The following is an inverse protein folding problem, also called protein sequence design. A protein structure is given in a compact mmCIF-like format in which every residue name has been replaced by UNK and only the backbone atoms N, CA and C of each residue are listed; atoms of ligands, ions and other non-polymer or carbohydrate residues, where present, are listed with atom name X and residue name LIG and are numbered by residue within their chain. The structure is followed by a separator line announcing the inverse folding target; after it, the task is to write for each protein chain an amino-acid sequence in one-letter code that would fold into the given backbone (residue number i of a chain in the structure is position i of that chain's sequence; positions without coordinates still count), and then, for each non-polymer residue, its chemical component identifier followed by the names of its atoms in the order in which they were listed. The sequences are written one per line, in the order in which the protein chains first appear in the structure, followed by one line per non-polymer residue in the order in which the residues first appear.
data_IF_709332248166
#
_entry.id   IF_709332248166
#
_cell.length_a   1.000
_cell.length_b   1.000
_cell.length_c   1.000
_cell.angle_alpha   90.00
_cell.angle_beta   90.00
_cell.angle_gamma   90.00
#
_symmetry.space_group_name_H-M   'P 1'
#
loop_
_entity.id
_entity.type
_entity.pdbx_description
1 polymer ?
#
# COMPACT_ATOMS: atom_id res chain seq x y z
N UNK A 1 -13.53 -3.37 -15.33
CA UNK A 1 -13.19 -2.78 -13.83
C UNK A 1 -12.35 -1.15 -14.24
N UNK A 2 -12.90 -0.36 -13.61
CA UNK A 2 -12.21 0.95 -13.78
C UNK A 2 -10.76 0.70 -12.54
N UNK A 3 -9.81 1.99 -12.71
CA UNK A 3 -9.20 2.14 -11.43
C UNK A 3 -9.74 2.49 -10.50
N UNK A 4 -10.66 3.36 -10.40
CA UNK A 4 -11.55 4.07 -9.08
C UNK A 4 -12.37 2.72 -8.63
N UNK A 5 -12.78 1.95 -9.35
CA UNK A 5 -13.72 0.74 -8.73
C UNK A 5 -12.68 -0.35 -8.18
N UNK A 6 -11.21 -0.47 -8.66
CA UNK A 6 -10.64 -1.60 -8.14
C UNK A 6 -10.15 -0.84 -7.07
N UNK A 7 -9.07 0.27 -7.24
CA UNK A 7 -9.02 0.91 -5.94
C UNK A 7 -9.79 0.89 -4.47
N UNK A 8 -11.52 1.21 -4.65
CA UNK A 8 -12.27 1.12 -3.48
C UNK A 8 -12.49 -0.15 -3.69
N UNK A 9 -12.01 -1.36 -3.71
CA UNK A 9 -12.41 -3.30 -3.61
C UNK A 9 -11.64 -2.90 -3.15
N UNK A 10 -9.75 -2.74 -3.26
CA UNK A 10 -8.57 -2.98 -2.51
C UNK A 10 -8.78 -2.74 -0.76
N UNK A 11 -9.67 -1.65 -0.88
CA UNK A 11 -9.55 -0.59 0.45
C UNK A 11 -10.53 -1.43 1.68
N UNK A 12 -11.85 -2.25 0.18
CA UNK A 12 -13.06 -2.91 1.33
C UNK A 12 -12.81 -3.93 1.97
N UNK A 13 -11.66 -4.76 0.61
CA UNK A 13 -11.03 -6.04 0.93
C UNK A 13 -10.02 -6.09 2.37
N UNK A 14 -9.49 -4.54 2.15
CA UNK A 14 -8.20 -4.53 3.15
C UNK A 14 -9.15 -4.12 4.79
N UNK A 15 -9.71 -3.80 4.83
CA UNK A 15 -10.69 -3.27 6.26
C UNK A 15 -11.40 -5.04 6.34
N UNK A 16 -11.96 -5.52 5.52
CA UNK A 16 -12.58 -6.14 6.08
C UNK A 16 -11.89 -7.61 6.33
N UNK A 17 -10.04 -7.79 5.60
CA UNK A 17 -9.25 -8.82 5.84
C UNK A 17 -8.78 -8.43 6.90
N UNK A 18 -7.92 -6.92 7.24
CA UNK A 18 -7.56 -6.40 8.76
C UNK A 18 -8.35 -6.95 10.16
N UNK A 19 -9.67 -6.06 9.73
CA UNK A 19 -10.97 -6.49 10.76
C UNK A 19 -10.81 -8.19 10.97
N UNK A 20 -10.50 -9.15 10.49
CA UNK A 20 -11.23 -10.32 10.75
C UNK A 20 -9.94 -11.01 11.18
N UNK A 21 -8.62 -10.98 10.63
CA UNK A 21 -7.49 -11.34 11.15
C UNK A 21 -6.96 -10.84 11.89
N UNK A 22 -7.07 -9.34 12.17
CA UNK A 22 -6.76 -8.66 13.29
C UNK A 22 -4.95 -8.34 12.85
N UNK A 23 -4.88 -8.64 11.55
CA UNK A 23 -3.79 -7.76 10.99
C UNK A 23 -3.26 -6.42 10.82
N UNK A 24 -2.14 -5.86 11.14
CA UNK A 24 -1.29 -4.95 11.19
C UNK A 24 -1.68 -4.28 9.61
N UNK A 25 -1.29 -2.81 9.65
CA UNK A 25 -0.71 -2.15 8.11
C UNK A 25 -1.90 -1.28 7.48
N UNK A 26 -3.36 -1.41 7.99
CA UNK A 26 -4.25 -1.14 7.64
C UNK A 26 -3.91 0.43 6.36
N UNK A 27 -3.35 1.20 6.94
CA UNK A 27 -3.09 2.80 6.83
C UNK A 27 -2.23 2.69 5.53
N UNK A 28 -1.24 1.69 5.47
CA UNK A 28 -0.51 1.78 4.38
C UNK A 28 -0.98 0.83 3.24
N UNK A 29 -2.03 -0.37 3.68
CA UNK A 29 -2.46 -0.67 2.37
C UNK A 29 -3.51 0.49 2.12
N UNK A 30 -4.28 1.84 2.73
CA UNK A 30 -5.25 2.24 2.15
C UNK A 30 -4.39 3.46 1.43
N UNK A 31 -2.89 3.75 1.39
CA UNK A 31 -1.92 4.71 0.91
C UNK A 31 -1.98 4.83 -0.06
N UNK A 32 -1.76 2.92 -0.52
CA UNK A 32 -1.22 1.86 -1.66
C UNK A 32 -2.17 1.96 -2.93
N UNK A 33 -3.16 2.14 -2.39
CA UNK A 33 -4.81 1.47 -2.83
C UNK A 33 -4.45 1.85 -4.62
N UNK A 34 -4.72 3.22 -4.52
CA UNK A 34 -4.70 3.76 -6.01
C UNK A 34 -3.77 3.58 -6.83
N UNK A 35 -2.92 3.63 -6.64
CA UNK A 35 -1.18 3.47 -7.26
C UNK A 35 -1.46 1.66 -7.57
N UNK A 36 -1.66 0.79 -6.85
CA UNK A 36 -1.93 -0.37 -7.34
C UNK A 36 -3.06 -0.56 -8.28
N UNK A 37 -4.46 0.09 -8.14
CA UNK A 37 -5.26 -0.02 -8.55
C UNK A 37 -5.37 0.36 -10.43
N UNK A 38 -4.60 1.54 -10.52
CA UNK A 38 -4.06 2.09 -11.54
C UNK A 38 -3.35 1.24 -12.69
N UNK A 39 -2.22 0.84 -11.77
CA UNK A 39 -1.08 -0.43 -11.68
C UNK A 39 -1.86 -1.65 -12.98
N UNK A 40 -2.54 -2.31 -11.84
CA UNK A 40 -3.29 -3.78 -12.42
C UNK A 40 -4.31 -3.09 -13.56
N UNK A 41 -5.12 -2.09 -13.43
CA UNK A 41 -6.54 -2.18 -14.73
C UNK A 41 -5.38 -1.48 -16.01
N UNK A 42 -4.72 -0.56 -15.69
CA UNK A 42 -4.60 0.68 -17.10
C UNK A 42 -3.21 0.22 -17.72
N UNK A 43 -1.46 -0.40 -16.63
CA UNK A 43 -0.52 0.09 -17.19
C UNK A 43 -0.66 -1.36 -17.30
N UNK A 44 0.10 -2.81 -16.20
CA UNK A 44 0.35 -3.90 -16.50
C UNK A 44 0.48 -4.26 -17.41
N UNK A 45 0.63 -5.19 -18.08
CA UNK A 45 0.67 -6.49 -18.98
C UNK A 45 0.63 -7.94 -18.04
N UNK A 46 -0.30 -7.81 -18.26
CA UNK A 46 -0.64 -9.75 -17.10
C UNK A 46 -1.34 -10.39 -18.26
N UNK A 47 -1.65 -11.53 -18.31
CA UNK A 47 -2.51 -12.83 -17.89
C UNK A 47 -2.59 -13.63 -16.57
N UNK A 48 -3.53 -13.15 -15.77
CA UNK A 48 -3.52 -14.22 -14.61
C UNK A 48 -4.07 -15.71 -14.77
N UNK A 49 -4.15 -16.10 -16.25
CA UNK A 49 -4.35 -17.48 -16.34
C UNK A 49 -3.03 -18.30 -17.01
N UNK A 50 -1.91 -17.36 -17.58
CA UNK A 50 -1.07 -18.15 -17.69
C UNK A 50 0.05 -16.81 -17.35
N UNK A 51 0.60 -17.74 -15.82
CA UNK A 51 1.59 -17.01 -15.01
C UNK A 51 2.94 -17.00 -15.64
N UNK A 52 3.16 -17.90 -16.48
CA UNK A 52 4.62 -18.14 -16.68
C UNK A 52 4.52 -16.82 -18.62
N UNK A 53 3.81 -16.36 -19.03
CA UNK A 53 3.80 -15.65 -20.09
C UNK A 53 5.33 -14.70 -19.85
N UNK A 54 6.12 -15.07 -20.50
CA UNK A 54 7.63 -14.18 -20.17
C UNK A 54 7.50 -13.18 -20.87
N UNK A 55 6.66 -11.92 -21.60
CA UNK A 55 6.46 -10.99 -21.85
C UNK A 55 5.81 -10.25 -21.44
N UNK A 56 5.25 -11.04 -19.84
CA UNK A 56 4.01 -10.21 -19.37
C UNK A 56 5.42 -9.22 -18.03
N UNK A 57 4.90 -8.17 -17.73
CA UNK A 57 5.77 -7.29 -16.60
C UNK A 57 5.68 -7.67 -15.37
N UNK A 58 6.69 -7.52 -14.50
CA UNK A 58 6.54 -7.81 -13.62
C UNK A 58 6.24 -6.92 -12.77
N UNK A 59 5.29 -6.92 -11.24
CA UNK A 59 5.38 -5.71 -10.19
C UNK A 59 6.01 -6.88 -9.01
N UNK A 60 6.49 -5.88 -8.18
CA UNK A 60 7.06 -5.87 -6.71
C UNK A 60 6.53 -5.51 -5.92
N UNK A 61 5.85 -5.21 -4.89
CA UNK A 61 5.62 -4.69 -3.94
C UNK A 61 6.55 -4.56 -2.83
N UNK A 62 7.96 -3.77 -2.87
CA UNK A 62 8.67 -3.60 -2.20
C UNK A 62 8.46 -3.33 -0.63
N UNK A 63 7.45 -2.42 -0.38
CA UNK A 63 6.67 -1.73 1.03
C UNK A 63 5.82 -3.27 1.50
N UNK A 64 6.18 -4.43 1.70
CA UNK A 64 5.50 -5.49 2.00
C UNK A 64 4.41 -5.93 3.07
N UNK A 65 4.50 -5.18 3.93
CA UNK A 65 3.40 -4.73 4.68
C UNK A 65 2.43 -4.19 3.92
N UNK A 66 2.07 -3.83 2.97
CA UNK A 66 1.01 -3.32 2.66
C UNK A 66 0.47 -4.65 1.97
N UNK A 67 0.48 -5.71 2.28
CA UNK A 67 0.34 -7.28 1.61
C UNK A 67 -1.19 -7.16 1.09
N UNK A 68 -2.27 -6.69 2.29
CA UNK A 68 -3.53 -7.01 1.73
C UNK A 68 -3.88 -6.35 0.36
N UNK A 69 -3.18 -5.44 -0.14
CA UNK A 69 -3.66 -4.48 -1.09
C UNK A 69 -3.33 -5.49 -2.17
N UNK A 70 -2.39 -5.99 -2.57
CA UNK A 70 -1.81 -6.63 -3.67
C UNK A 70 -2.43 -8.02 -3.59
N UNK A 71 -3.28 -8.56 -2.43
CA UNK A 71 -3.66 -9.94 -2.58
C UNK A 71 -5.45 -9.40 -2.99
N UNK A 72 -5.76 -8.61 -2.70
CA UNK A 72 -6.95 -7.39 -3.08
C UNK A 72 -7.02 -7.24 -4.77
N UNK A 73 -6.11 -6.76 -4.92
CA UNK A 73 -5.58 -6.27 -6.77
C UNK A 73 -5.63 -8.09 -7.66
N UNK A 74 -4.68 -8.84 -6.92
CA UNK A 74 -4.60 -10.09 -7.55
C UNK A 74 -6.00 -10.64 -7.60
N UNK A 75 -6.79 -11.01 -6.48
CA UNK A 75 -7.82 -11.53 -6.46
C UNK A 75 -9.05 -11.08 -7.27
N UNK A 76 -9.08 -9.85 -7.25
CA UNK A 76 -10.13 -8.81 -8.41
C UNK A 76 -9.59 -8.91 -9.74
N UNK A 77 -8.38 -9.51 -10.05
CA UNK A 77 -7.96 -9.53 -11.22
C UNK A 77 -7.88 -10.78 -11.83
N UNK A 78 -8.51 -11.93 -11.32
CA UNK A 78 -8.68 -13.34 -11.51
C UNK A 78 -7.55 -14.09 -11.43
N UNK A 79 -6.43 -13.60 -10.63
CA UNK A 79 -5.15 -14.72 -10.32
C UNK A 79 -5.58 -15.77 -9.55
N UNK A 80 -7.03 -15.79 -8.29
CA UNK A 80 -6.92 -16.77 -7.34
C UNK A 80 -8.20 -16.14 -6.67
N UNK A 81 -9.26 -17.03 -6.53
CA UNK A 81 -10.67 -16.76 -6.02
C UNK A 81 -10.95 -15.76 -4.55
N UNK A 82 -11.65 -14.85 -4.69
CA UNK A 82 -11.66 -13.50 -4.10
C UNK A 82 -12.31 -13.93 -2.47
N UNK A 83 -13.06 -15.21 -2.47
CA UNK A 83 -13.33 -15.84 -1.14
C UNK A 83 -11.89 -16.25 -0.76
N UNK A 84 -10.90 -16.47 -1.14
CA UNK A 84 -9.68 -16.61 -0.27
C UNK A 84 -9.21 -16.21 0.33
N UNK A 85 -9.50 -14.38 0.27
CA UNK A 85 -9.29 -13.40 1.01
C UNK A 85 -9.87 -13.67 2.23
N UNK A 86 -10.55 -13.85 2.93
CA UNK A 86 -11.08 -14.62 3.96
C UNK A 86 -10.03 -15.32 5.05
N UNK A 87 -9.77 -15.89 4.38
CA UNK A 87 -8.11 -16.86 5.00
C UNK A 87 -6.85 -15.86 5.04
N UNK A 88 -6.94 -14.63 5.31
CA UNK A 88 -5.75 -13.72 5.32
C UNK A 88 -5.42 -13.81 6.51
N UNK A 89 -4.04 -13.83 6.58
CA UNK A 89 -3.39 -14.69 8.50
C UNK A 89 -3.43 -16.01 9.18
N UNK A 90 -4.77 -16.52 8.51
CA UNK A 90 -4.96 -17.90 8.87
C UNK A 90 -4.06 -18.90 9.22
N UNK A 91 -4.17 -19.63 9.66
CA UNK A 91 -3.10 -20.90 9.91
C UNK A 91 -2.90 -21.57 8.70
N UNK A 92 -1.90 -21.99 7.89
CA UNK A 92 -1.97 -23.08 6.91
C UNK A 92 -2.27 -21.47 5.41
N UNK A 93 -2.66 -20.55 5.81
CA UNK A 93 -3.14 -19.41 4.27
C UNK A 93 -1.94 -19.26 3.90
N UNK A 94 -1.95 -19.28 2.31
CA UNK A 94 -1.27 -18.74 1.73
C UNK A 94 -0.75 -16.56 1.97
N UNK A 95 -1.60 -16.43 2.50
CA UNK A 95 -2.36 -14.86 2.67
C UNK A 95 -1.41 -14.43 3.61
N UNK A 96 -0.42 -14.23 3.50
CA UNK A 96 0.64 -13.84 4.74
C UNK A 96 0.61 -12.30 5.44
N UNK A 97 0.96 -11.76 6.39
CA UNK A 97 0.41 -10.76 6.39
C UNK A 97 1.50 -9.44 5.53
N UNK A 98 2.79 -10.03 5.02
CA UNK A 98 3.04 -9.39 4.08
C UNK A 98 3.16 -10.20 2.77
N UNK A 99 3.75 -9.10 2.13
CA UNK A 99 3.90 -9.99 0.51
C UNK A 99 4.09 -10.88 0.28
N UNK A 100 3.46 -12.32 0.12
CA UNK A 100 4.15 -13.55 -0.42
C UNK A 100 4.29 -14.21 -1.29
N UNK A 101 5.49 -14.92 -2.05
CA UNK A 101 5.72 -15.52 -3.58
C UNK A 101 4.80 -16.86 -3.41
N UNK A 102 4.03 -17.15 -2.48
CA UNK A 102 3.33 -18.82 -2.74
C UNK A 102 2.13 -17.98 -3.15
N UNK A 103 1.29 -16.98 -3.24
CA UNK A 103 0.85 -15.92 -3.50
C UNK A 103 0.85 -15.89 -5.10
N UNK A 104 -0.26 -16.76 -6.22
CA UNK A 104 -0.13 -16.54 -7.68
C UNK A 104 -0.43 -14.94 -7.95
N UNK A 105 0.47 -14.55 -9.19
CA UNK A 105 1.13 -13.56 -9.44
C UNK A 105 2.08 -12.08 -8.45
N UNK A 106 2.32 -12.53 -7.49
CA UNK A 106 3.32 -11.96 -6.13
C UNK A 106 4.75 -13.00 -6.83
N UNK A 107 5.72 -11.89 -7.27
CA UNK A 107 6.94 -12.06 -8.23
C UNK A 107 8.11 -12.88 -6.56
N UNK A 108 7.90 -12.09 -5.41
CA UNK A 108 8.84 -12.60 -4.67
C UNK A 108 8.29 -11.73 -3.21
N UNK A 109 8.72 -13.08 -1.93
CA UNK A 109 8.59 -12.11 -0.85
C UNK A 109 9.15 -10.87 -0.32
N UNK A 110 8.56 -10.41 0.18
CA UNK A 110 8.62 -9.00 0.72
C UNK A 110 8.70 -8.63 2.38
N UNK A 111 8.97 -7.48 2.98
CA UNK A 111 8.43 -7.06 4.88
C UNK A 111 10.10 -6.49 4.87
N UNK A 112 11.27 -7.19 4.52
CA UNK A 112 12.38 -6.44 5.01
C UNK A 112 13.01 -5.26 3.79
N UNK A 113 12.56 -4.09 4.34
CA UNK A 113 12.55 -2.59 3.44
C UNK A 113 14.18 -2.96 3.02
N UNK A 114 13.92 -2.26 1.54
CA UNK A 114 15.32 -1.87 0.96
C UNK A 114 15.57 -3.17 0.16
N UNK A 115 15.03 -4.17 -0.01
CA UNK A 115 14.86 -5.38 -0.66
C UNK A 115 14.40 -5.38 -2.19
N UNK A 116 13.04 -5.09 -2.30
CA UNK A 116 12.79 -5.09 -3.56
C UNK A 116 13.39 -4.38 -4.97
N UNK A 117 13.67 -2.88 -4.72
CA UNK A 117 14.16 -2.45 -5.79
C UNK A 117 15.71 -3.04 -6.27
N UNK A 118 16.28 -3.59 -5.16
CA UNK A 118 17.78 -4.19 -5.56
C UNK A 118 16.89 -5.57 -6.43
N UNK A 119 16.17 -6.54 -6.26
CA UNK A 119 15.55 -7.34 -6.93
C UNK A 119 14.53 -6.97 -8.13
N UNK A 120 14.27 -6.14 -8.10
CA UNK A 120 13.81 -4.95 -9.49
C UNK A 120 14.45 -4.62 -10.61
N UNK A 121 15.49 -4.60 -9.74
CA UNK A 121 17.48 -3.88 -10.74
C UNK A 121 17.39 -5.09 -11.53
N UNK A 122 17.50 -6.49 -10.53
CA UNK A 122 18.19 -7.16 -11.16
C UNK A 122 17.03 -8.27 -12.27
N UNK A 123 16.01 -8.26 -11.62
CA UNK A 123 14.85 -8.33 -12.91
C UNK A 123 14.37 -7.55 -14.49
N UNK A 124 14.89 -6.72 -14.55
CA UNK A 124 15.75 -5.57 -15.59
C UNK A 124 16.36 -5.80 -16.36
N UNK A 125 17.49 -5.69 -15.32
CA UNK A 125 19.10 -5.84 -15.98
C UNK A 125 19.11 -7.74 -16.98
N UNK A 126 17.95 -8.62 -16.11
CA UNK A 126 18.26 -9.68 -16.69
C UNK A 126 17.57 -9.57 -18.08
N UNK A 127 16.13 -9.01 -18.49
CA UNK A 127 15.31 -8.84 -19.07
C UNK A 127 16.29 -8.55 -20.54
N UNK A 128 16.64 -7.00 -19.81
CA UNK A 128 17.35 -6.60 -20.92
C UNK A 128 18.74 -7.69 -21.92
N UNK A 129 19.39 -7.76 -21.00
CA UNK A 129 20.51 -9.17 -21.10
C UNK A 129 20.21 -10.09 -22.24
N UNK A 130 18.76 -10.31 -22.00
CA UNK A 130 18.40 -11.53 -22.85
C UNK A 130 17.61 -11.23 -23.96
N UNK A 131 17.95 -9.81 -24.56
CA UNK A 131 17.24 -9.13 -25.46
C UNK A 131 15.46 -9.31 -25.32
N UNK A 132 14.94 -9.44 -23.97
CA UNK A 132 13.25 -9.46 -23.85
C UNK A 132 13.58 -8.06 -23.31
N UNK A 133 12.88 -6.99 -24.51
CA UNK A 133 13.18 -5.85 -24.38
C UNK A 133 11.27 -5.13 -23.92
N UNK A 134 10.21 -6.33 -24.05
CA UNK A 134 8.80 -6.62 -24.28
C UNK A 134 8.57 -5.98 -22.99
N UNK A 135 8.92 -6.27 -21.51
CA UNK A 135 8.37 -5.90 -20.12
C UNK A 135 9.01 -5.30 -19.70
N UNK A 136 8.57 -4.77 -18.69
CA UNK A 136 8.73 -3.89 -17.72
C UNK A 136 9.17 -4.50 -16.47
N UNK A 137 9.86 -3.52 -15.19
CA UNK A 137 9.67 -4.07 -13.68
C UNK A 137 9.10 -2.24 -13.26
N UNK A 138 8.02 -2.77 -12.07
CA UNK A 138 7.46 -2.29 -11.60
C UNK A 138 8.00 -2.51 -9.91
N UNK A 139 8.21 -1.81 -9.85
CA UNK A 139 8.67 -1.57 -7.71
C UNK A 139 7.97 -0.52 -7.27
N UNK A 140 7.24 -0.75 -6.40
CA UNK A 140 6.41 -0.02 -5.69
C UNK A 140 7.30 0.20 -4.00
N UNK A 141 7.69 1.24 -3.59
CA UNK A 141 8.89 1.39 -2.58
C UNK A 141 7.91 2.55 -1.86
N UNK A 142 8.09 2.49 -0.28
CA UNK A 142 7.82 3.42 0.69
C UNK A 142 8.55 4.53 0.61
N UNK A 143 8.21 5.64 1.28
CA UNK A 143 9.27 6.77 1.69
C UNK A 143 9.78 6.29 3.01
N UNK A 144 9.79 5.54 3.98
CA UNK A 144 10.28 4.84 4.89
C UNK A 144 11.46 4.01 4.81
N UNK A 145 11.25 3.36 3.08
CA UNK A 145 11.69 2.77 2.70
C UNK A 145 13.32 2.96 2.60
N UNK A 146 13.41 4.67 1.69
CA UNK A 146 14.54 5.32 0.80
C UNK A 146 15.14 5.57 1.92
N UNK A 147 15.00 5.42 3.72
CA UNK A 147 16.31 5.43 4.35
C UNK A 147 17.37 4.22 4.02
N UNK A 148 16.87 3.36 3.63
CA UNK A 148 17.88 2.04 3.45
C UNK A 148 18.99 1.89 2.65
N UNK A 149 19.81 2.07 2.98
CA UNK A 149 21.09 2.25 2.03
C UNK A 149 21.09 1.65 0.94
N UNK A 150 20.27 0.42 0.74
CA UNK A 150 20.37 -0.39 -0.53
C UNK A 150 19.66 -0.28 -1.72
N UNK A 151 18.45 0.66 -1.00
CA UNK A 151 17.75 2.07 -2.41
C UNK A 151 18.71 2.15 -3.00
N UNK A 152 19.69 3.10 -2.70
CA UNK A 152 20.44 4.35 -3.13
C UNK A 152 21.49 3.21 -3.92
N UNK A 153 22.07 2.37 -3.29
CA UNK A 153 23.23 1.17 -3.82
C UNK A 153 22.26 0.90 -5.53
N UNK A 154 20.75 0.42 -5.31
CA UNK A 154 20.18 -0.29 -6.39
C UNK A 154 20.04 1.14 -6.88
N UNK A 155 19.39 2.35 -6.83
CA UNK A 155 19.32 3.64 -7.62
C UNK A 155 20.67 3.55 -8.57
N UNK A 156 22.50 3.69 -7.89
CA UNK A 156 23.39 3.92 -8.51
C UNK A 156 23.25 2.41 -10.13
N UNK A 157 23.07 1.09 -9.53
CA UNK A 157 23.25 -0.10 -10.12
C UNK A 157 22.47 0.60 -11.37
N UNK A 158 21.17 0.83 -11.12
CA UNK A 158 20.22 0.77 -12.41
C UNK A 158 20.01 2.32 -13.03
N UNK A 159 20.92 3.06 -13.21
CA UNK A 159 21.51 3.98 -13.75
C UNK A 159 22.82 3.77 -14.65
N UNK A 160 23.64 3.23 -13.91
CA UNK A 160 24.79 2.74 -14.81
C UNK A 160 24.50 2.03 -15.74
N UNK A 161 23.56 0.91 -15.38
CA UNK A 161 23.13 -0.59 -16.69
C UNK A 161 22.10 -0.03 -17.26
N UNK A 162 21.92 1.33 -17.00
CA UNK A 162 20.39 1.89 -18.03
C UNK A 162 19.83 1.06 -18.36
N UNK A 163 18.73 0.88 -17.12
CA UNK A 163 17.64 0.07 -16.73
C UNK A 163 16.50 0.74 -17.39
N UNK A 164 16.22 1.38 -18.23
CA UNK A 164 14.99 2.11 -18.59
C UNK A 164 13.41 1.15 -18.77
N UNK A 165 13.94 0.05 -18.58
CA UNK A 165 12.57 -1.01 -18.11
C UNK A 165 12.55 -0.96 -16.97
N UNK A 166 13.01 -0.29 -16.02
CA UNK A 166 12.54 -0.17 -14.36
C UNK A 166 12.18 1.38 -14.30
N UNK A 167 10.78 1.10 -13.28
CA UNK A 167 10.35 1.96 -12.83
C UNK A 167 9.78 1.83 -11.59
N UNK A 168 10.69 2.50 -10.69
CA UNK A 168 9.97 2.76 -9.18
C UNK A 168 8.87 3.70 -8.68
N UNK A 169 8.50 3.23 -7.68
CA UNK A 169 7.38 4.36 -7.36
C UNK A 169 7.17 4.26 -6.19
N UNK A 170 7.40 5.68 -5.34
CA UNK A 170 7.69 5.98 -4.30
C UNK A 170 5.99 6.22 -3.74
N UNK A 171 5.50 5.09 -3.11
CA UNK A 171 4.38 5.52 -1.71
C UNK A 171 4.99 6.68 -0.84
N UNK A 172 4.57 8.11 -1.30
CA UNK A 172 5.11 9.28 -0.52
C UNK A 172 3.98 9.71 0.50
N UNK A 173 3.68 9.25 1.51
CA UNK A 173 2.71 9.60 2.57
C UNK A 173 3.45 10.24 3.84
N UNK A 174 4.70 10.31 3.59
CA UNK A 174 5.47 10.77 4.70
C UNK A 174 5.08 10.49 6.04
N UNK A 175 4.76 9.32 6.51
CA UNK A 175 5.03 9.01 7.24
C UNK A 175 5.42 7.26 7.75
N UNK A 176 6.19 7.31 8.78
CA UNK A 176 6.94 5.67 8.58
C UNK A 176 6.47 4.52 9.88
N UNK A 177 6.57 4.00 10.63
CA UNK A 177 6.31 3.16 11.52
C UNK A 177 6.16 4.02 12.61
N UNK A 178 7.15 4.38 13.29
CA UNK A 178 7.41 5.45 14.88
C UNK A 178 6.99 6.56 14.96
N UNK A 179 6.76 7.39 13.57
CA UNK A 179 6.51 8.86 13.26
C UNK A 179 7.03 9.14 12.10
N UNK A 180 6.05 10.28 11.74
CA UNK A 180 6.55 11.03 10.73
C UNK A 180 7.94 11.35 10.17
N UNK A 181 7.87 11.43 8.78
CA UNK A 181 9.56 10.76 8.19
C UNK A 181 9.92 11.60 8.29
N UNK A 182 10.21 13.39 8.73
CA UNK A 182 10.95 14.18 9.07
C UNK A 182 11.22 14.31 10.51
N UNK A 183 10.56 13.23 11.29
CA UNK A 183 10.71 13.40 12.72
C UNK A 183 11.50 12.24 12.77
N UNK A 184 11.61 10.83 11.62
CA UNK A 184 12.16 9.85 12.27
C UNK A 184 13.64 10.14 11.30
N UNK A 185 14.05 9.97 10.43
CA UNK A 185 14.72 10.46 9.41
C UNK A 185 14.98 11.42 8.21
N UNK A 186 14.68 12.75 8.01
CA UNK A 186 14.71 13.71 7.39
C UNK A 186 15.23 13.30 5.77
N UNK A 187 14.34 13.01 4.88
CA UNK A 187 14.54 12.50 3.45
C UNK A 187 15.10 13.81 2.99
N UNK A 188 14.95 15.07 2.91
CA UNK A 188 15.35 16.35 2.78
C UNK A 188 14.16 16.41 1.41
N UNK A 189 14.97 16.87 0.34
CA UNK A 189 14.47 16.67 -1.48
C UNK A 189 14.69 15.36 -2.23
N UNK A 190 14.05 14.74 -1.74
CA UNK A 190 13.87 13.41 -2.27
C UNK A 190 13.70 13.55 -3.95
N UNK A 191 13.09 14.28 -4.34
CA UNK A 191 13.34 14.45 -6.22
C UNK A 191 14.34 14.62 -6.19
N UNK A 192 15.64 15.51 -5.65
CA UNK A 192 16.73 16.22 -5.94
C UNK A 192 17.60 14.88 -5.96
N UNK A 193 17.67 14.09 -5.08
CA UNK A 193 18.34 13.02 -4.76
C UNK A 193 18.27 11.98 -5.57
N UNK A 194 17.17 11.63 -5.95
CA UNK A 194 16.89 10.71 -7.32
C UNK A 194 17.49 11.12 -8.35
N UNK A 195 17.16 12.89 -8.88
CA UNK A 195 17.71 13.27 -10.05
C UNK A 195 19.29 12.87 -10.17
N UNK A 196 19.75 13.26 -8.65
CA UNK A 196 21.06 13.20 -8.55
C UNK A 196 21.95 11.78 -8.29
N UNK A 197 21.24 10.61 -8.50
CA UNK A 197 21.34 9.47 -8.67
C UNK A 197 21.57 9.19 -10.35
N UNK A 198 21.16 10.00 -11.25
CA UNK A 198 20.64 9.63 -12.70
C UNK A 198 19.13 9.41 -13.39
N UNK A 199 18.27 9.24 -12.53
CA UNK A 199 17.40 8.80 -12.29
C UNK A 199 16.30 9.72 -13.12
N UNK A 200 15.44 9.28 -14.13
CA UNK A 200 14.04 10.21 -14.18
C UNK A 200 12.74 10.19 -13.30
N UNK A 201 12.56 11.55 -12.66
CA UNK A 201 11.85 11.71 -11.94
C UNK A 201 10.68 12.60 -12.04
N UNK A 202 9.52 12.03 -12.33
CA UNK A 202 8.37 12.11 -12.17
C UNK A 202 7.48 12.35 -10.85
N UNK A 203 6.65 13.59 -10.70
CA UNK A 203 5.91 14.03 -9.52
C UNK A 203 4.32 13.79 -9.69
N UNK A 204 3.29 13.46 -8.84
CA UNK A 204 2.08 13.33 -8.82
C UNK A 204 1.41 12.89 -7.60
N UNK A 205 -0.07 13.44 -7.85
CA UNK A 205 -0.46 13.46 -6.19
C UNK A 205 -1.04 11.28 -6.81
N UNK A 206 -0.66 11.13 -5.74
CA UNK A 206 -0.83 9.72 -5.48
C UNK A 206 -2.12 9.30 -5.39
N UNK A 207 -2.99 9.76 -5.16
CA UNK A 207 -4.50 9.64 -4.76
C UNK A 207 -5.48 10.30 -6.04
N UNK A 208 -4.97 10.25 -6.98
CA UNK A 208 -5.77 10.70 -8.05
C UNK A 208 -5.34 10.13 -9.52
N UNK A 209 -6.08 9.71 -9.87
CA UNK A 209 -5.85 8.26 -10.54
C UNK A 209 -5.51 8.97 -12.38
N UNK A 210 -6.83 9.84 -12.58
CA UNK A 210 -6.04 10.66 -13.77
C UNK A 210 -4.65 11.20 -13.87
N UNK A 211 -4.02 11.73 -12.72
CA UNK A 211 -2.72 12.09 -12.51
C UNK A 211 -1.81 10.87 -12.41
N UNK A 212 -1.98 9.93 -11.87
CA UNK A 212 -1.28 8.48 -11.70
C UNK A 212 -0.66 7.78 -13.13
N UNK A 213 -2.21 7.74 -14.32
CA UNK A 213 -1.89 7.51 -15.31
C UNK A 213 -1.73 7.81 -16.31
N UNK A 214 -1.59 9.78 -15.96
CA UNK A 214 -0.24 10.40 -16.96
C UNK A 214 0.92 10.39 -15.91
N UNK A 215 1.57 10.09 -15.07
CA UNK A 215 2.56 10.13 -14.66
C UNK A 215 2.96 8.62 -15.16
N UNK A 216 2.38 7.49 -15.39
CA UNK A 216 2.97 6.32 -15.83
C UNK A 216 3.37 6.28 -17.48
N UNK A 217 2.11 6.84 -18.49
CA UNK A 217 2.44 7.53 -19.54
C UNK A 217 3.73 8.26 -19.59
N UNK A 218 3.82 9.27 -19.24
CA UNK A 218 5.35 10.14 -19.17
C UNK A 218 6.42 8.74 -18.68
N UNK A 219 6.43 8.09 -17.73
CA UNK A 219 7.19 6.89 -17.60
C UNK A 219 7.40 6.22 -18.92
N UNK A 220 6.65 5.82 -19.61
CA UNK A 220 6.43 5.04 -20.82
C UNK A 220 7.42 5.94 -21.92
N UNK A 221 6.72 7.23 -22.35
CA UNK A 221 7.29 8.13 -23.44
C UNK A 221 8.65 8.16 -23.27
N UNK A 222 9.02 8.63 -22.23
CA UNK A 222 9.81 9.35 -21.64
C UNK A 222 10.95 8.11 -21.83
N UNK A 223 11.04 6.82 -21.72
CA UNK A 223 12.23 5.74 -22.02
C UNK A 223 12.35 6.08 -23.62
N UNK A 224 11.46 6.82 -24.51
CA UNK A 224 11.93 7.02 -25.83
C UNK A 224 12.52 8.61 -25.71
N UNK A 225 12.20 9.20 -24.88
CA UNK A 225 13.29 10.88 -25.16
C UNK A 225 14.10 11.04 -24.05
N UNK A 226 14.94 9.69 -23.15
CA UNK A 226 15.75 9.49 -22.49
C UNK A 226 15.67 7.89 -22.19
N UNK A 227 16.51 7.33 -23.63
CA UNK A 227 16.06 5.57 -23.27
C UNK A 227 17.48 5.50 -22.36
N UNK A 228 18.40 5.54 -21.69
CA UNK A 228 19.34 5.10 -20.79
C UNK A 228 18.83 5.61 -19.43
N UNK A 229 17.90 5.84 -19.20
CA UNK A 229 17.26 6.19 -17.68
C UNK A 229 16.36 5.46 -16.89
N UNK A 230 16.26 5.04 -15.98
CA UNK A 230 15.43 4.45 -15.26
C UNK A 230 14.21 5.42 -14.58
N UNK A 231 13.23 5.40 -14.34
CA UNK A 231 12.48 6.21 -14.12
C UNK A 231 11.72 6.20 -12.56
N UNK A 232 11.66 6.93 -11.91
CA UNK A 232 11.05 6.90 -10.86
C UNK A 232 10.02 7.80 -10.48
N UNK A 233 8.74 7.40 -9.92
CA UNK A 233 7.29 8.58 -9.35
C UNK A 233 7.63 8.33 -8.25
N UNK A 234 7.21 9.67 -7.90
CA UNK A 234 7.23 9.97 -6.39
C UNK A 234 5.64 10.80 -6.23
N UNK A 235 4.81 9.71 -5.88
CA UNK A 235 3.56 9.73 -5.57
C UNK A 235 3.27 10.04 -4.34
N UNK A 236 2.61 11.67 -4.14
CA UNK A 236 2.59 12.07 -2.86
C UNK A 236 1.14 11.47 -2.42
N UNK A 237 0.79 10.20 -1.34
CA UNK A 237 -0.75 9.75 -1.04
C UNK A 237 -0.81 10.55 0.46
N UNK A 238 -1.88 9.97 1.13
CA UNK A 238 -2.24 10.26 2.46
C UNK A 238 -2.30 8.58 3.11
N UNK A 239 -1.60 8.60 3.76
CA UNK A 239 -1.66 7.27 4.71
C UNK A 239 -2.94 7.07 5.51
N UNK A 240 -3.33 6.26 5.25
CA UNK A 240 -5.06 5.86 5.84
C UNK A 240 -6.10 6.21 4.73
N UNK A 241 -5.80 6.85 3.85
CA UNK A 241 -6.73 7.83 2.47
C UNK A 241 -7.89 6.53 2.38
N UNK A 242 -9.36 7.63 2.61
CA UNK A 242 -10.41 7.22 2.62
C UNK A 242 -10.87 6.28 3.72
N UNK A 243 -10.45 6.76 4.94
CA UNK A 243 -10.90 6.71 5.77
C UNK A 243 -10.45 8.06 6.99
N UNK A 244 -11.81 8.82 7.44
CA UNK A 244 -11.40 9.95 8.01
C UNK A 244 -10.14 9.61 8.68
N UNK A 245 -10.59 9.02 10.22
CA UNK A 245 -9.90 9.12 11.13
C UNK A 245 -8.69 8.36 11.06
N UNK A 246 -8.70 7.66 9.96
CA UNK A 246 -6.76 6.78 9.79
C UNK A 246 -6.27 7.50 9.21
N UNK A 247 -6.51 9.45 8.56
CA UNK A 247 -5.56 9.88 7.75
C UNK A 247 -4.89 10.67 8.70
N UNK A 248 -3.30 10.11 7.96
CA UNK A 248 -2.22 10.44 8.78
C UNK A 248 -2.16 10.41 10.29
N UNK A 249 -2.30 9.21 10.93
CA UNK A 249 -2.79 8.96 12.45
C UNK A 249 -1.51 7.37 11.98
N UNK A 250 -0.33 8.30 12.96
CA UNK A 250 0.38 6.88 13.33
C UNK A 250 -0.20 5.76 13.65
N UNK A 251 -1.29 5.47 14.83
CA UNK A 251 -1.84 4.46 15.57
C UNK A 251 -1.85 3.08 14.17
N UNK A 252 -2.48 3.69 13.06
CA UNK A 252 -3.15 2.95 11.62
C UNK A 252 -1.87 2.35 11.06
N UNK A 253 -0.80 2.36 11.57
CA UNK A 253 0.22 1.45 11.37
C UNK A 253 0.28 0.18 11.64
N UNK A 254 0.02 -0.08 13.00
CA UNK A 254 0.10 -1.50 13.57
C UNK A 254 -1.38 -1.67 14.14
N UNK A 255 -2.31 -0.98 13.93
CA UNK A 255 -3.82 -1.13 14.10
C UNK A 255 -4.63 -2.03 13.06
N UNK A 256 -5.72 -2.22 13.43
CA UNK A 256 -6.85 -2.97 12.64
C UNK A 256 -7.92 -2.11 13.33
N UNK A 257 -9.02 -2.04 12.34
CA UNK A 257 -10.58 -1.65 12.87
C UNK A 257 -11.55 -3.27 13.60
N UNK A 258 -11.25 -2.52 14.84
CA UNK A 258 -12.43 -2.94 15.93
C UNK A 258 -13.95 -3.48 15.50
N UNK A 259 -13.69 -4.70 16.33
CA UNK A 259 -15.74 -4.39 16.01
C UNK A 259 -16.50 -3.29 16.39
N UNK A 260 -17.59 -2.87 16.15
CA UNK A 260 -18.33 -2.27 16.49
C UNK A 260 -17.46 -0.52 15.93
N UNK A 261 -17.24 0.57 16.57
CA UNK A 261 -17.46 2.00 15.70
C UNK A 261 -16.32 1.84 14.64
N UNK A 262 -15.49 1.21 14.96
CA UNK A 262 -13.55 1.55 14.02
C UNK A 262 -14.31 1.03 12.29
N UNK A 263 -14.83 -0.36 13.01
CA UNK A 263 -15.16 -1.05 11.55
C UNK A 263 -16.00 -0.46 10.93
N UNK A 264 -17.54 -0.02 11.66
CA UNK A 264 -18.77 0.44 10.89
C UNK A 264 -18.36 1.79 9.97
N UNK A 265 -17.60 2.78 10.86
CA UNK A 265 -17.47 3.64 10.63
C UNK A 265 -16.53 3.80 9.10
N UNK A 266 -15.04 2.90 8.96
CA UNK A 266 -14.46 2.68 8.05
C UNK A 266 -15.41 1.58 6.91
N UNK A 267 -16.50 1.10 7.07
CA UNK A 267 -17.20 0.54 5.97
C UNK A 267 -18.13 1.67 5.22
N UNK A 268 -18.79 3.05 6.14
CA UNK A 268 -19.55 3.72 5.92
C UNK A 268 -19.09 4.91 4.96
N UNK A 269 -17.68 5.17 5.59
CA UNK A 269 -16.96 6.43 4.43
C UNK A 269 -16.51 5.89 3.21
N UNK A 270 -16.04 4.25 3.75
CA UNK A 270 -15.81 3.99 1.85
C UNK A 270 -17.46 4.04 0.99
N UNK A 271 -18.17 3.83 1.52
CA UNK A 271 -19.64 3.87 0.53
C UNK A 271 -19.88 5.17 0.25
N UNK A 272 -19.28 6.52 0.58
CA UNK A 272 -19.67 7.83 0.49
C UNK A 272 -18.94 7.99 -0.69
N UNK A 273 -17.99 6.99 -0.68
CA UNK A 273 -17.01 6.99 -2.37
C UNK A 273 -17.01 5.64 -3.28
N UNK A 274 -18.03 5.08 -3.09
CA UNK A 274 -18.30 4.17 -3.88
C UNK A 274 -18.70 4.16 -5.80
N UNK A 275 -17.76 3.71 -6.79
CA UNK A 275 -18.13 3.87 -7.52
C UNK A 275 -19.27 3.13 -7.89
N UNK A 276 -19.81 3.73 -9.12
CA UNK A 276 -20.86 3.06 -9.73
C UNK A 276 -20.60 1.98 -10.33
N UNK A 277 -21.64 0.82 -10.10
CA UNK A 277 -21.63 -0.51 -10.74
C UNK A 277 -20.34 -1.61 -9.75
N UNK A 278 -19.85 -1.33 -8.84
CA UNK A 278 -19.09 -2.00 -8.02
C UNK A 278 -20.23 -2.39 -6.85
N UNK A 279 -20.19 -3.64 -6.97
CA UNK A 279 -20.90 -4.78 -5.86
C UNK A 279 -20.25 -5.11 -5.03
N UNK A 280 -20.68 -4.14 -3.50
CA UNK A 280 -19.62 -5.15 -2.18
C UNK A 280 -19.52 -6.40 -2.07
N UNK A 281 -18.20 -7.38 -2.33
CA UNK A 281 -18.24 -8.88 -1.86
C UNK A 281 -19.21 -9.21 -0.55
N UNK A 282 -18.92 -7.95 0.46
CA UNK A 282 -19.40 -8.68 1.77
C UNK A 282 -20.62 -7.96 2.41
N UNK A 283 -21.62 -7.20 1.14
CA UNK A 283 -23.05 -7.04 1.66
C UNK A 283 -23.90 -8.45 0.77
N UNK A 284 -24.86 -8.94 1.65
CA UNK A 284 -25.65 -10.08 1.03
C UNK A 284 -26.40 -9.45 -0.19
N UNK A 285 -26.65 -9.69 -1.02
CA UNK A 285 -27.72 -9.46 -2.45
C UNK A 285 -28.91 -8.81 -1.79
N UNK A 286 -29.13 -7.52 -1.48
CA UNK A 286 -30.41 -6.71 -1.61
C UNK A 286 -30.73 -6.16 -0.13
N UNK A 287 -29.55 -6.20 0.22
CA UNK A 287 -29.30 -5.55 1.48
C UNK A 287 -28.88 -4.07 1.12
N UNK A 288 -29.52 -3.47 1.22
CA UNK A 288 -28.61 -1.79 1.18
C UNK A 288 -27.60 -1.75 2.26
N UNK A 289 -26.77 -0.61 1.72
CA UNK A 289 -25.64 -0.44 2.79
C UNK A 289 -26.17 -0.10 3.83
N UNK A 290 -25.51 -0.67 4.92
CA UNK A 290 -25.68 -0.36 6.92
C UNK A 290 -26.08 0.98 6.53
N UNK A 291 -27.13 1.29 6.92
CA UNK A 291 -27.86 2.78 7.16
C UNK A 291 -26.96 3.20 8.75
N UNK A 292 -25.86 3.54 8.57
CA UNK A 292 -25.27 4.03 10.16
C UNK A 292 -25.66 5.66 10.26
N UNK A 293 -25.66 5.36 11.44
CA UNK A 293 -26.31 6.95 11.69
C UNK A 293 -25.31 8.43 11.23
N UNK A 294 -26.35 9.18 10.93
CA UNK A 294 -25.66 10.10 9.65
C UNK A 294 -25.04 11.17 10.41
N UNK A 295 -25.72 11.63 12.08
CA UNK A 295 -25.00 12.42 12.87
C UNK A 295 -25.04 11.48 14.12
N UNK A 296 -23.97 12.47 14.99
CA UNK A 296 -24.00 11.76 16.64
C UNK A 296 -25.31 12.03 17.25
N UNK A 297 -26.08 12.54 17.09
CA UNK A 297 -27.61 12.77 17.38
C UNK A 297 -28.41 11.33 17.28
N UNK A 298 -28.07 10.70 16.31
CA UNK A 298 -28.40 9.09 15.59
C UNK A 298 -27.94 8.13 16.36
N UNK A 299 -26.79 8.42 17.06
CA UNK A 299 -25.97 7.40 17.97
C UNK A 299 -26.75 7.78 19.58
N UNK A 300 -28.17 6.60 19.85
CA UNK A 300 -28.76 7.28 21.03
C UNK A 300 -27.77 7.21 22.22
N UNK A 301 -27.79 7.57 23.16
CA UNK A 301 -27.32 7.69 24.97
C UNK A 301 -26.80 6.10 25.18
N UNK A 302 -25.72 5.50 24.14
CA UNK A 302 -25.18 4.57 24.72
C UNK A 302 -23.52 5.04 24.96
N UNK A 303 -23.41 5.36 26.16
CA UNK A 303 -22.55 5.99 26.82
C UNK A 303 -21.23 5.37 26.28
N UNK A 304 -21.07 4.18 25.83
CA UNK A 304 -19.73 3.28 25.77
C UNK A 304 -19.57 4.44 23.64
N UNK A 305 -20.36 4.33 22.82
CA UNK A 305 -20.11 5.04 21.91
C UNK A 305 -19.92 6.56 21.74
N UNK A 306 -19.94 7.53 22.52
CA UNK A 306 -19.75 8.86 23.18
C UNK A 306 -18.28 8.54 23.89
N UNK A 307 -17.98 7.81 24.44
CA UNK A 307 -16.50 7.50 25.23
C UNK A 307 -15.31 7.05 24.28
N UNK A 308 -15.69 6.16 23.04
CA UNK A 308 -15.05 6.02 22.35
C UNK A 308 -14.75 7.23 21.04
N UNK A 309 -15.41 7.64 20.91
CA UNK A 309 -15.22 9.10 19.94
C UNK A 309 -14.99 10.46 20.75
N UNK A 310 -13.37 10.39 21.28
CA UNK A 310 -13.34 11.50 21.83
C UNK A 310 -12.04 12.01 20.50
N UNK A 311 -12.21 13.35 19.99
CA UNK A 311 -10.96 13.90 19.61
C UNK A 311 -10.01 13.71 20.16
N UNK A 312 -9.94 13.42 21.33
CA UNK A 312 -8.42 13.65 22.11
C UNK A 312 -8.45 12.24 22.83
N UNK A 313 -8.60 11.41 21.62
CA UNK A 313 -8.50 9.47 22.24
C UNK A 313 -7.28 9.64 21.89
N UNK A 314 -6.28 9.83 20.77
CA UNK A 314 -5.25 9.57 20.69
C UNK A 314 -4.24 9.92 22.02
N UNK A 315 -4.36 11.07 22.45
CA UNK A 315 -3.43 11.76 23.68
C UNK A 315 -4.37 11.08 24.56
N UNK A 316 -5.30 10.85 25.09
CA UNK A 316 -5.70 9.59 26.20
C UNK A 316 -5.15 7.88 25.87
N UNK A 317 -5.12 7.43 25.14
CA UNK A 317 -4.24 6.12 24.66
C UNK A 317 -2.80 6.39 24.89
N UNK A 318 -1.64 7.68 24.61
CA UNK A 318 -0.90 7.85 24.74
C UNK A 318 -0.31 8.32 26.20
N UNK A 319 -1.07 8.47 27.22
CA UNK A 319 -1.13 8.61 28.72
C UNK A 319 -1.40 7.20 28.90
N UNK A 320 -2.43 6.26 28.85
CA UNK A 320 -3.02 5.12 29.32
C UNK A 320 -1.35 4.21 28.80
N UNK A 321 -1.18 4.20 27.93
CA UNK A 321 0.51 3.58 27.52
C UNK A 321 1.55 3.82 28.27
N UNK A 322 1.87 4.98 28.52
CA UNK A 322 2.92 5.94 29.42
C UNK A 322 2.39 5.77 30.81
N UNK A 323 1.61 5.01 31.58
CA UNK A 323 0.98 4.05 32.50
C UNK A 323 1.21 2.76 33.12
N UNK A 324 1.30 2.67 31.32
CA UNK A 324 1.78 0.94 31.76
C UNK A 324 3.17 0.39 31.27
N UNK A 325 3.96 1.48 31.01
CA UNK A 325 4.75 1.44 30.85
C UNK A 325 5.66 1.85 32.15
N UNK A 326 5.26 2.74 32.93
CA UNK A 326 5.80 2.88 33.85
C UNK A 326 5.95 2.04 35.21
N UNK A 327 4.96 1.10 35.00
CA UNK A 327 4.97 -0.09 36.06
C UNK A 327 5.71 -1.31 35.92
N UNK A 328 6.56 -1.32 35.41
CA UNK A 328 7.45 -2.78 34.90
C UNK A 328 8.70 -2.52 35.46
N UNK A 329 9.03 -1.09 35.57
CA UNK A 329 10.44 -0.94 36.28
C UNK A 329 10.93 -1.16 38.05
N UNK A 330 10.35 -1.66 38.29
CA UNK A 330 10.70 -2.05 40.35
C UNK A 330 10.86 -3.52 40.42
N UNK A 331 11.57 -4.15 39.63
CA UNK A 331 12.24 -5.42 39.78
C UNK A 331 13.57 -4.74 39.84
N UNK A 332 14.11 -4.64 41.29
CA UNK A 332 15.37 -4.62 41.84
C UNK A 332 16.18 -5.73 42.14
N UNK A 333 16.90 -6.30 41.29
CA UNK A 333 17.29 -7.26 41.13
C UNK A 333 18.67 -7.26 42.72
N UNK A 334 18.28 -7.66 43.85
CA UNK A 334 19.36 -7.72 45.12
C UNK A 334 20.45 -9.30 44.53
N UNK A 335 21.61 -8.76 45.18
CA UNK A 335 22.86 -9.81 44.84
C UNK A 335 22.38 -11.29 44.93
#
# INVERSE_FOLDING_TARGET
MTSEQLAWLIRRHAIEMTHISHGSHIGSVLSVADIIAVLYTDILKFDAKNLQWEQRDRFILSKGHAGAAIYAALAESGFFPVDELKTHYANGSRLLGHASHFVPGVEVSTGSLGHGLSIGCGMAYAAKKNGQNDHRVYVVISDGECDEGSVWEAALFANHFRLNNLVAIVDYNHMQSLDFTNNTLELGDVAAKWRAFGWRVVETDGNKHDQLKEAFREAETNGQLEPHKPTVIIASTIKGFGVSFMQNDILWHYRFPHNGWEYDMSVTELYKTKPDGVTDPYTPNGIEAPVYPKSNDDIGNDHTFTATWNPQYPEQMRREEAKSGSNESTHKVKQ
#
